data_IF_625295484744
#
_entry.id   IF_625295484744
#
_cell.length_a   1.000
_cell.length_b   1.000
_cell.length_c   1.000
_cell.angle_alpha   90.00
_cell.angle_beta   90.00
_cell.angle_gamma   90.00
#
_symmetry.space_group_name_H-M   'P 1'
#
loop_
_entity.id
_entity.type
_entity.pdbx_description
1 polymer ?
#
# COMPACT_ATOMS: atom_id res chain seq x y z
N UNK A 1 54.44 -38.38 -43.38
CA UNK A 1 53.17 -38.74 -41.71
C UNK A 1 53.78 -37.17 -40.74
N UNK A 2 52.58 -36.26 -40.49
CA UNK A 2 52.91 -35.05 -39.65
C UNK A 2 51.67 -35.27 -39.14
N UNK A 3 51.83 -35.65 -38.00
CA UNK A 3 50.34 -35.61 -36.88
C UNK A 3 50.21 -34.56 -36.57
N UNK A 4 49.48 -33.10 -36.25
CA UNK A 4 49.44 -32.08 -35.47
C UNK A 4 48.40 -32.67 -34.53
N UNK A 5 48.75 -31.79 -33.48
CA UNK A 5 47.66 -32.44 -32.15
C UNK A 5 47.23 -30.81 -32.29
N UNK A 6 45.84 -31.27 -32.48
CA UNK A 6 44.81 -30.28 -31.92
C UNK A 6 44.68 -29.76 -30.09
N UNK A 7 45.13 -29.03 -29.46
CA UNK A 7 45.02 -28.83 -28.14
C UNK A 7 43.63 -28.33 -27.66
N UNK A 8 43.17 -29.12 -27.27
CA UNK A 8 41.95 -29.10 -26.72
C UNK A 8 42.03 -27.80 -25.45
N UNK A 9 41.69 -26.79 -25.52
CA UNK A 9 41.24 -25.56 -24.29
C UNK A 9 40.09 -25.80 -23.82
N UNK A 10 40.20 -26.23 -22.89
CA UNK A 10 39.26 -26.45 -21.79
C UNK A 10 38.78 -25.00 -21.25
N UNK A 11 37.96 -24.51 -21.67
CA UNK A 11 36.84 -23.85 -21.05
C UNK A 11 36.34 -24.06 -19.91
N UNK A 12 37.55 -23.57 -18.62
CA UNK A 12 36.29 -23.49 -17.29
C UNK A 12 35.61 -22.70 -17.10
N UNK A 13 34.19 -22.82 -17.11
CA UNK A 13 33.45 -22.14 -16.48
C UNK A 13 33.52 -21.73 -15.64
N UNK A 14 33.58 -20.54 -14.87
CA UNK A 14 33.52 -20.03 -13.69
C UNK A 14 32.17 -20.51 -12.83
N UNK A 15 32.03 -21.07 -11.75
CA UNK A 15 30.25 -21.17 -10.89
C UNK A 15 30.00 -19.49 -11.05
N UNK A 16 28.78 -19.17 -11.72
CA UNK A 16 28.23 -18.26 -11.36
C UNK A 16 27.91 -18.17 -10.14
N UNK A 17 28.31 -16.67 -9.17
CA UNK A 17 27.71 -17.20 -8.19
C UNK A 17 26.40 -16.34 -8.36
N UNK A 18 25.20 -17.53 -8.14
CA UNK A 18 24.13 -16.94 -7.70
C UNK A 18 24.47 -16.30 -6.30
N UNK A 19 23.61 -15.28 -6.45
CA UNK A 19 23.14 -14.39 -5.48
C UNK A 19 22.37 -15.10 -4.52
N UNK A 20 23.23 -15.33 -3.14
CA UNK A 20 22.36 -15.58 -2.29
C UNK A 20 21.64 -15.22 -1.85
N UNK A 21 20.06 -14.70 -2.08
CA UNK A 21 19.57 -14.16 -1.80
C UNK A 21 18.91 -14.47 -0.31
N UNK A 22 19.95 -13.66 0.77
CA UNK A 22 20.04 -13.68 2.42
C UNK A 22 18.29 -13.79 2.51
N UNK A 23 17.50 -14.32 3.10
CA UNK A 23 15.88 -14.38 3.50
C UNK A 23 15.87 -13.06 4.79
N UNK A 24 16.32 -11.56 3.80
CA UNK A 24 16.00 -10.76 4.47
C UNK A 24 14.21 -10.78 4.68
N UNK A 25 13.96 -10.87 6.33
CA UNK A 25 13.13 -10.83 6.63
C UNK A 25 12.35 -9.15 6.17
N UNK A 26 12.48 -9.04 4.97
CA UNK A 26 11.82 -7.38 4.64
C UNK A 26 10.47 -7.38 5.26
N UNK A 27 10.08 -5.58 5.31
CA UNK A 27 9.16 -5.18 6.20
C UNK A 27 8.24 -4.59 4.89
N UNK A 28 7.15 -5.54 4.70
CA UNK A 28 6.07 -4.90 3.25
C UNK A 28 5.51 -3.29 4.11
N UNK A 29 5.22 -2.58 3.48
CA UNK A 29 4.32 -1.50 4.00
C UNK A 29 3.56 -1.11 2.84
N UNK A 30 2.24 -0.82 3.08
CA UNK A 30 1.49 -0.31 1.80
C UNK A 30 1.26 1.07 2.16
N UNK A 31 1.21 2.03 1.17
CA UNK A 31 0.94 3.35 1.15
C UNK A 31 0.09 3.73 0.60
N UNK A 32 -1.38 4.35 0.65
CA UNK A 32 -2.02 5.42 -0.67
C UNK A 32 -2.68 6.53 0.16
N UNK A 33 -3.09 7.39 -0.57
CA UNK A 33 -4.12 8.64 -0.30
C UNK A 33 -5.23 8.72 -1.44
N UNK A 34 -6.27 9.69 -1.24
CA UNK A 34 -6.84 10.07 -2.12
C UNK A 34 -8.28 8.65 -2.34
N UNK A 35 -8.32 7.86 -0.76
CA UNK A 35 -8.70 6.60 -1.11
C UNK A 35 -10.16 6.18 -0.86
N UNK A 36 -10.95 7.55 -0.43
CA UNK A 36 -12.33 6.73 -0.04
C UNK A 36 -13.40 8.18 -0.11
N UNK A 37 -14.36 7.84 -1.33
CA UNK A 37 -15.39 8.46 -2.16
C UNK A 37 -16.89 8.20 -1.78
N UNK A 38 -17.89 9.12 -0.96
CA UNK A 38 -19.18 8.99 -1.25
C UNK A 38 -19.58 9.92 -2.18
N UNK A 39 -19.96 10.57 -2.64
CA UNK A 39 -20.87 11.05 -3.77
C UNK A 39 -21.37 10.66 -4.89
N UNK A 40 -20.61 9.19 -5.28
CA UNK A 40 -20.96 8.14 -6.45
C UNK A 40 -20.48 7.05 -6.17
N UNK A 41 -21.61 5.93 -6.48
CA UNK A 41 -21.43 4.70 -6.47
C UNK A 41 -20.21 3.97 -6.83
N UNK A 42 -19.59 4.71 -8.39
CA UNK A 42 -18.65 4.39 -8.77
C UNK A 42 -17.23 4.51 -8.08
N UNK A 43 -17.20 5.71 -7.76
CA UNK A 43 -15.79 6.20 -7.08
C UNK A 43 -15.55 5.61 -5.53
N UNK A 44 -16.89 5.13 -4.78
CA UNK A 44 -16.83 4.31 -3.64
C UNK A 44 -16.49 2.92 -3.75
N UNK A 45 -16.69 1.90 -5.26
CA UNK A 45 -16.70 0.81 -5.95
C UNK A 45 -14.78 0.76 -5.93
N UNK A 46 -14.24 2.11 -6.68
CA UNK A 46 -12.89 2.23 -6.46
C UNK A 46 -12.64 2.14 -5.07
N UNK A 47 -12.85 2.59 -4.37
CA UNK A 47 -11.99 2.99 -3.14
C UNK A 47 -12.25 1.60 -2.32
N UNK A 48 -13.57 0.89 -2.61
CA UNK A 48 -13.63 -0.42 -1.92
C UNK A 48 -12.44 -1.59 -2.51
N UNK A 49 -12.06 -1.46 -4.39
CA UNK A 49 -11.53 -2.55 -5.21
C UNK A 49 -10.34 -1.93 -4.32
N UNK A 50 -9.60 -0.82 -4.11
CA UNK A 50 -8.33 -0.32 -3.72
C UNK A 50 -8.30 -1.50 -2.33
N UNK A 51 -9.03 -0.73 -1.38
CA UNK A 51 -8.97 -1.37 0.03
C UNK A 51 -9.06 -3.33 -0.12
N UNK A 52 -9.18 -4.26 -1.09
CA UNK A 52 -9.32 -5.17 -1.29
C UNK A 52 -8.11 -5.97 -1.76
N UNK A 53 -6.89 -5.51 -2.19
CA UNK A 53 -5.47 -5.42 -2.36
C UNK A 53 -4.91 -5.67 -0.95
N UNK A 54 -5.71 -4.85 0.15
CA UNK A 54 -5.15 -4.76 1.51
C UNK A 54 -5.24 -6.35 2.07
N UNK A 55 -6.30 -6.99 1.98
CA UNK A 55 -6.75 -7.90 2.80
C UNK A 55 -5.58 -9.53 2.49
N UNK A 56 -4.62 -8.69 1.10
CA UNK A 56 -3.38 -10.14 1.38
C UNK A 56 -2.25 -9.20 1.50
N UNK A 57 -2.07 -8.22 1.46
CA UNK A 57 -0.82 -7.25 2.39
C UNK A 57 -0.96 -7.67 3.41
N UNK A 58 0.14 -7.85 4.53
CA UNK A 58 0.60 -7.80 5.61
C UNK A 58 1.35 -6.58 5.56
N UNK A 59 1.36 -6.54 7.04
CA UNK A 59 2.41 -5.02 7.65
C UNK A 59 1.20 -3.85 7.22
N UNK A 60 2.25 -2.60 8.43
CA UNK A 60 1.29 -1.46 8.44
C UNK A 60 1.01 -0.64 7.22
N UNK A 61 -0.12 -0.20 6.93
CA UNK A 61 -0.83 0.77 6.19
C UNK A 61 -0.43 2.40 6.37
N UNK A 62 0.22 2.93 5.78
CA UNK A 62 0.02 4.58 5.72
C UNK A 62 -0.84 5.03 4.83
N UNK A 63 -1.70 5.95 5.44
CA UNK A 63 -2.84 6.49 4.53
C UNK A 63 -3.08 8.09 4.55
N UNK A 64 -2.61 8.23 3.43
CA UNK A 64 -1.30 9.92 3.03
C UNK A 64 -2.33 10.72 2.86
N UNK A 65 -3.61 11.08 3.44
CA UNK A 65 -4.23 12.17 3.27
C UNK A 65 -5.38 11.78 2.47
N UNK A 66 -6.48 12.82 2.71
CA UNK A 66 -7.97 12.83 1.65
C UNK A 66 -8.55 11.32 2.16
N UNK A 67 -8.78 11.12 3.26
CA UNK A 67 -9.00 10.02 3.66
C UNK A 67 -10.75 9.65 3.18
N UNK A 68 -11.59 10.61 3.46
CA UNK A 68 -13.22 10.71 3.63
C UNK A 68 -13.59 12.03 2.58
N UNK A 69 -14.10 11.97 1.38
CA UNK A 69 -14.56 13.03 0.62
C UNK A 69 -15.95 13.10 0.64
N UNK A 70 -16.75 14.46 0.41
CA UNK A 70 -15.84 15.30 -0.36
C UNK A 70 -14.87 16.37 1.05
N UNK A 71 -15.55 15.74 2.35
CA UNK A 71 -15.02 17.06 3.01
C UNK A 71 -14.71 16.55 4.26
N UNK A 72 -13.79 15.33 4.78
CA UNK A 72 -13.61 14.55 5.69
C UNK A 72 -14.86 15.17 7.05
N UNK A 73 -16.15 14.93 6.77
CA UNK A 73 -17.11 14.85 7.23
C UNK A 73 -17.32 13.56 8.12
N UNK A 74 -17.63 13.81 9.32
CA UNK A 74 -18.57 12.30 10.52
C UNK A 74 -18.79 11.62 9.59
N UNK A 75 -20.47 11.57 8.64
CA UNK A 75 -20.89 11.25 7.66
C UNK A 75 -19.96 10.09 6.64
N UNK A 76 -19.04 10.87 5.97
CA UNK A 76 -18.27 10.10 4.98
C UNK A 76 -16.88 9.51 5.42
N UNK A 77 -16.27 9.75 6.74
CA UNK A 77 -15.85 8.55 7.53
C UNK A 77 -16.59 7.13 8.03
N UNK A 78 -17.85 7.49 8.26
CA UNK A 78 -18.96 6.37 8.88
C UNK A 78 -19.40 5.38 7.63
N UNK A 79 -19.89 6.25 6.48
CA UNK A 79 -20.60 5.57 5.63
C UNK A 79 -19.13 5.05 3.88
N UNK A 80 -18.43 5.76 4.18
CA UNK A 80 -17.31 5.77 2.46
C UNK A 80 -15.81 5.22 3.11
N UNK A 81 -15.35 5.48 4.22
CA UNK A 81 -14.19 5.33 4.44
C UNK A 81 -14.50 3.88 5.27
N UNK A 82 -15.26 4.00 6.36
CA UNK A 82 -15.69 2.61 7.72
C UNK A 82 -15.50 1.89 6.46
N UNK A 83 -16.86 1.53 5.79
CA UNK A 83 -17.27 0.41 4.60
C UNK A 83 -16.27 -0.32 3.59
N UNK A 84 -15.22 0.79 3.71
CA UNK A 84 -14.44 0.12 2.62
C UNK A 84 -12.92 -0.30 3.10
N UNK A 85 -11.93 1.34 3.51
CA UNK A 85 -10.69 1.10 4.20
C UNK A 85 -10.42 0.77 5.63
N UNK A 86 -11.84 1.14 6.09
CA UNK A 86 -11.97 0.83 7.68
C UNK A 86 -11.44 -0.45 8.20
N UNK A 87 -12.16 -1.49 7.67
CA UNK A 87 -11.79 -3.03 7.90
C UNK A 87 -10.30 -3.10 7.87
N UNK A 88 -9.10 -2.20 7.76
CA UNK A 88 -8.18 -2.33 7.75
C UNK A 88 -7.18 -1.46 8.96
N UNK A 89 -8.44 -0.11 9.65
CA UNK A 89 -8.21 0.66 10.74
C UNK A 89 -7.02 0.21 11.98
N UNK A 90 -7.07 -0.89 12.25
CA UNK A 90 -6.37 -1.60 13.12
C UNK A 90 -4.78 -1.29 12.88
N UNK A 91 -4.47 -1.59 11.98
CA UNK A 91 -3.30 -1.44 10.90
C UNK A 91 -2.57 0.38 10.13
N UNK A 92 -3.96 0.52 10.14
CA UNK A 92 -3.36 2.05 9.67
C UNK A 92 -2.98 3.26 10.41
N UNK A 93 -1.65 4.09 9.70
CA UNK A 93 -1.27 5.01 10.02
C UNK A 93 -1.49 6.14 9.29
N UNK A 94 -2.84 6.78 9.78
CA UNK A 94 -3.17 8.21 9.19
C UNK A 94 -2.38 9.05 9.02
N UNK A 95 -2.50 10.13 8.10
CA UNK A 95 -2.32 11.05 7.94
C UNK A 95 -3.55 12.04 7.59
N UNK A 96 -4.15 13.48 7.87
CA UNK A 96 -5.25 14.20 7.33
C UNK A 96 -4.91 14.96 6.43
N UNK A 97 -5.36 14.82 5.13
CA UNK A 97 -5.10 15.56 4.12
C UNK A 97 -6.13 16.91 4.04
N UNK A 98 -5.78 17.83 2.87
CA UNK A 98 -6.22 19.26 2.77
C UNK A 98 -7.86 18.89 2.37
N UNK A 99 -8.76 17.77 2.11
CA UNK A 99 -9.84 17.28 2.17
C UNK A 99 -10.23 16.51 3.79
N UNK A 100 -9.84 16.56 4.67
CA UNK A 100 -9.79 15.98 6.15
C UNK A 100 -9.86 17.04 6.64
N UNK A 101 -9.33 17.99 6.63
CA UNK A 101 -9.43 19.29 7.25
C UNK A 101 -11.05 20.51 7.22
N UNK A 102 -11.73 19.84 6.31
CA UNK A 102 -12.90 20.73 5.87
C UNK A 102 -13.64 20.83 6.36
N UNK A 103 -13.48 19.52 7.26
CA UNK A 103 -14.88 19.85 8.32
C UNK A 103 -14.38 19.86 9.45
N UNK A 104 -14.97 21.05 10.65
CA UNK A 104 -14.80 21.71 11.99
C UNK A 104 -13.11 21.16 12.00
N UNK A 105 -12.22 21.84 10.70
CA UNK A 105 -10.65 21.59 10.95
C UNK A 105 -9.85 20.00 11.28
N UNK A 106 -10.35 19.46 11.00
CA UNK A 106 -9.92 17.79 10.91
C UNK A 106 -11.03 17.30 12.35
N UNK A 107 -11.73 18.13 12.88
CA UNK A 107 -12.31 17.01 14.53
C UNK A 107 -13.23 15.27 13.76
N UNK A 108 -13.52 15.31 12.76
CA UNK A 108 -14.03 13.82 12.63
C UNK A 108 -13.30 13.23 12.27
N UNK A 109 -11.55 13.56 11.28
CA UNK A 109 -10.64 12.58 11.50
C UNK A 109 -10.25 12.63 13.12
N UNK A 110 -10.28 13.04 13.86
CA UNK A 110 -9.48 12.72 15.05
C UNK A 110 -10.39 12.18 15.62
N UNK A 111 -11.81 12.27 15.68
CA UNK A 111 -13.30 11.78 16.20
C UNK A 111 -13.00 10.05 15.67
N UNK A 112 -12.51 9.87 14.74
CA UNK A 112 -12.46 8.59 13.75
C UNK A 112 -11.10 8.01 14.26
N UNK A 113 -10.32 8.24 13.88
CA UNK A 113 -9.05 7.73 14.19
C UNK A 113 -8.27 7.79 16.05
N UNK A 114 -8.75 8.45 16.51
CA UNK A 114 -8.25 8.80 18.13
C UNK A 114 -6.71 9.60 17.78
N UNK A 115 -6.44 9.04 19.16
CA UNK A 115 -4.20 9.69 18.96
C UNK A 115 -3.51 8.74 18.36
N UNK A 116 -4.07 8.20 16.98
CA UNK A 116 -3.24 7.34 16.30
C UNK A 116 -2.65 8.12 15.38
#
# INVERSE_FOLDING_TARGET
MLVGLAGLIAMMAAPSAAQQVDNEVGVAISAAGDIAVCPSPLRRGAGAATARLLDDLPGPILALGDLAYPDGSAEEFRDCYGPTWGRHRARTWPVPGNHDYRSRQGGPYYDYFGAR
#
